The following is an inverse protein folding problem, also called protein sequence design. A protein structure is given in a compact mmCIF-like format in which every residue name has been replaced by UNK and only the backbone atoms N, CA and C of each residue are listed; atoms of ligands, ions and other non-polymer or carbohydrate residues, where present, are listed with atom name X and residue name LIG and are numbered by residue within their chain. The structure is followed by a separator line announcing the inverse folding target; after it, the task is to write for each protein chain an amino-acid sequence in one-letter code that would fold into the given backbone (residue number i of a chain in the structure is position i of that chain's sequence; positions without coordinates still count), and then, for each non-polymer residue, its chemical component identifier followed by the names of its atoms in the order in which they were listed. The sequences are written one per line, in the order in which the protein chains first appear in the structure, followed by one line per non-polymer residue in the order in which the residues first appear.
data_IF_442904508038
#
_entry.id   IF_442904508038
#
_cell.length_a   1.000
_cell.length_b   1.000
_cell.length_c   1.000
_cell.angle_alpha   90.00
_cell.angle_beta   90.00
_cell.angle_gamma   90.00
#
_symmetry.space_group_name_H-M   'P 1'
#
loop_
_entity.id
_entity.type
_entity.pdbx_description
1 polymer ?
#
# COMPACT_ATOMS: atom_id res chain seq x y z
N UNK A 1 9.60 -8.18 11.25
CA UNK A 1 9.12 -6.55 11.25
C UNK A 1 9.67 -5.80 12.04
N UNK A 2 9.92 -5.73 13.51
CA UNK A 2 10.52 -4.97 13.84
C UNK A 2 11.58 -4.12 13.67
N UNK A 3 12.18 -4.29 13.01
CA UNK A 3 13.51 -3.51 12.17
C UNK A 3 12.77 -2.06 11.81
N UNK A 4 11.70 -2.51 10.68
CA UNK A 4 10.91 -1.32 10.02
C UNK A 4 10.33 0.11 10.89
N UNK A 5 10.03 -0.48 12.20
CA UNK A 5 9.63 0.82 13.13
C UNK A 5 10.92 1.55 13.10
N UNK A 6 11.86 1.34 13.18
CA UNK A 6 12.89 2.16 13.35
C UNK A 6 13.11 3.01 12.21
N UNK A 7 12.71 4.49 12.51
CA UNK A 7 12.45 4.94 10.76
C UNK A 7 13.77 6.29 11.23
N UNK A 8 14.18 6.43 12.61
CA UNK A 8 15.59 7.53 12.38
C UNK A 8 16.16 6.65 12.18
N UNK A 9 16.66 5.23 12.62
CA UNK A 9 17.82 4.68 11.94
C UNK A 9 17.69 4.38 10.62
N UNK A 10 17.08 4.14 10.35
CA UNK A 10 16.53 4.46 8.25
C UNK A 10 16.98 5.80 7.87
N UNK A 11 16.47 7.29 8.19
CA UNK A 11 16.67 7.84 8.15
C UNK A 11 17.92 8.59 7.72
N UNK A 12 18.42 8.61 8.99
CA UNK A 12 19.68 9.12 9.87
C UNK A 12 21.22 8.96 8.63
N UNK A 13 21.23 7.69 8.26
CA UNK A 13 22.57 7.53 7.11
C UNK A 13 22.15 8.34 5.63
N UNK A 14 20.71 8.68 5.42
CA UNK A 14 20.53 9.30 4.36
C UNK A 14 20.95 11.37 4.85
N UNK A 15 20.25 11.69 5.92
CA UNK A 15 20.89 13.02 6.37
C UNK A 15 22.49 12.97 6.29
N UNK A 16 23.27 11.87 6.88
CA UNK A 16 25.05 12.16 6.44
C UNK A 16 24.94 11.90 5.75
N UNK A 17 24.59 11.04 4.20
CA UNK A 17 25.44 11.04 2.80
C UNK A 17 25.02 12.46 1.97
N UNK A 18 23.57 12.84 2.66
CA UNK A 18 22.99 13.89 1.34
C UNK A 18 22.12 15.57 1.66
N UNK A 19 22.88 16.12 0.83
CA UNK A 19 22.02 17.73 1.68
C UNK A 19 20.54 17.26 1.98
N UNK A 20 20.47 18.17 2.94
CA UNK A 20 19.31 18.58 3.73
C UNK A 20 18.02 18.83 2.50
N UNK A 21 18.49 19.84 1.24
CA UNK A 21 17.79 20.33 0.48
C UNK A 21 17.34 19.15 -0.26
N UNK A 22 17.93 18.05 -0.43
CA UNK A 22 17.76 16.69 -1.19
C UNK A 22 17.41 16.20 -0.48
N UNK A 23 16.46 15.72 0.50
CA UNK A 23 15.52 15.10 1.18
C UNK A 23 14.41 15.65 1.46
N UNK A 24 13.29 14.98 0.75
CA UNK A 24 11.66 15.85 1.02
C UNK A 24 11.39 14.74 1.87
N UNK A 25 10.65 14.88 3.15
CA UNK A 25 9.85 13.93 4.33
C UNK A 25 8.28 14.24 4.33
N UNK A 26 7.76 13.56 3.60
CA UNK A 26 6.15 13.59 3.98
C UNK A 26 5.64 12.73 4.63
N UNK A 27 5.17 13.00 5.73
CA UNK A 27 4.04 12.11 6.58
C UNK A 27 2.75 11.71 5.85
N UNK A 28 2.32 10.08 6.27
CA UNK A 28 1.27 9.61 5.38
C UNK A 28 0.06 10.84 6.04
N UNK A 29 -0.01 10.73 7.29
CA UNK A 29 -1.17 12.11 7.30
C UNK A 29 -1.34 13.01 7.15
N UNK A 30 -0.32 13.74 6.26
CA UNK A 30 -0.44 14.71 5.28
C UNK A 30 -0.99 14.36 4.41
N UNK A 31 -0.56 13.18 3.27
CA UNK A 31 -1.37 13.15 2.83
C UNK A 31 -2.73 12.61 2.74
N UNK A 32 -3.20 12.07 3.89
CA UNK A 32 -4.60 12.00 4.00
C UNK A 32 -5.26 13.12 4.34
N UNK A 33 -4.96 14.30 4.83
CA UNK A 33 -5.47 15.44 5.08
C UNK A 33 -5.48 16.06 4.04
N UNK A 34 -4.68 16.50 3.36
CA UNK A 34 -4.49 17.42 1.76
C UNK A 34 -3.52 16.75 0.92
N UNK A 35 -4.30 16.04 0.09
CA UNK A 35 -3.45 15.35 -0.73
C UNK A 35 -2.65 16.36 -2.04
N UNK A 36 -3.93 17.23 -2.66
CA UNK A 36 -3.51 18.39 -3.20
C UNK A 36 -2.37 19.38 -2.78
N UNK A 37 -2.11 19.75 -1.67
CA UNK A 37 -1.47 20.53 -1.11
C UNK A 37 0.02 20.04 -0.81
N UNK A 38 -0.38 18.32 -0.85
CA UNK A 38 0.85 17.45 -0.59
C UNK A 38 2.00 17.51 -1.99
N UNK A 39 0.86 17.30 -3.20
CA UNK A 39 1.38 16.92 -4.47
C UNK A 39 1.69 18.56 -5.02
N UNK A 40 1.57 19.55 -4.26
CA UNK A 40 2.09 20.65 -5.16
C UNK A 40 2.98 20.77 -4.71
N UNK A 41 3.44 20.58 -2.87
CA UNK A 41 4.58 20.69 -2.52
C UNK A 41 5.58 19.83 -3.41
N UNK A 42 5.51 18.65 -3.58
CA UNK A 42 6.48 17.55 -4.15
C UNK A 42 7.14 18.07 -5.12
N UNK A 43 5.69 18.48 -6.48
CA UNK A 43 6.33 19.06 -7.62
C UNK A 43 7.43 20.24 -7.77
N UNK A 44 6.73 21.08 -6.35
CA UNK A 44 7.66 22.28 -6.35
C UNK A 44 8.93 21.92 -5.97
N UNK A 45 9.33 20.88 -4.70
CA UNK A 45 10.55 20.15 -4.43
C UNK A 45 11.26 19.43 -5.87
N UNK A 46 10.72 18.86 -6.87
CA UNK A 46 10.95 18.49 -7.85
C UNK A 46 11.72 19.51 -8.66
N UNK A 47 11.22 20.64 -8.43
CA UNK A 47 11.22 21.62 -9.46
C UNK A 47 10.57 21.85 -11.39
N UNK A 48 9.33 21.18 -10.63
CA UNK A 48 8.52 21.12 -12.17
C UNK A 48 7.28 21.72 -12.16
N UNK A 49 6.37 21.81 -12.46
CA UNK A 49 5.23 22.93 -12.37
C UNK A 49 4.04 22.03 -11.70
N UNK A 50 3.58 22.81 -10.87
CA UNK A 50 3.20 22.95 -9.38
C UNK A 50 1.86 22.99 -9.84
N UNK A 51 1.30 23.33 -10.94
CA UNK A 51 -0.19 23.22 -11.16
C UNK A 51 -0.71 22.38 -11.83
N UNK A 52 -0.36 21.05 -11.89
CA UNK A 52 -0.93 19.92 -11.87
C UNK A 52 -1.64 19.61 -11.12
N UNK A 53 -3.05 18.63 -11.24
CA UNK A 53 -3.45 18.44 -10.59
C UNK A 53 -4.43 16.58 -10.88
N UNK A 54 -3.47 15.52 -10.22
CA UNK A 54 -3.80 14.42 -11.01
C UNK A 54 -5.33 14.09 -10.99
N UNK A 55 -6.10 13.69 -11.78
CA UNK A 55 -7.86 13.27 -11.88
C UNK A 55 -8.17 12.41 -10.82
N UNK A 56 -7.00 11.21 -10.51
CA UNK A 56 -7.37 10.22 -9.19
C UNK A 56 -7.14 10.88 -7.96
N UNK A 57 -6.13 12.14 -7.54
CA UNK A 57 -6.23 12.73 -6.55
C UNK A 57 -6.73 12.45 -5.59
N UNK A 58 -7.51 12.66 -5.12
CA UNK A 58 -9.17 12.10 -4.69
C UNK A 58 -9.63 10.71 -4.06
N UNK A 59 -8.93 9.87 -5.15
CA UNK A 59 -9.64 8.30 -5.01
C UNK A 59 -9.05 7.84 -3.95
N UNK A 60 -10.08 7.26 -3.09
CA UNK A 60 -9.41 6.50 -1.97
C UNK A 60 -8.56 5.34 -2.08
N UNK A 61 -7.21 4.87 -1.38
CA UNK A 61 -7.02 3.72 -2.27
C UNK A 61 -7.78 2.18 -1.70
N UNK A 62 -7.83 1.26 -2.80
CA UNK A 62 -8.26 0.13 -2.94
C UNK A 62 -8.45 -0.16 -0.42
N UNK A 63 -9.79 -0.10 -0.55
CA UNK A 63 -9.39 -1.08 0.52
C UNK A 63 -8.83 -2.64 1.07
N UNK A 64 -8.01 -2.48 2.04
CA UNK A 64 -7.68 -3.69 2.31
C UNK A 64 -8.77 -4.79 2.54
N UNK A 65 -9.18 -6.10 1.68
CA UNK A 65 -9.63 -7.12 1.43
C UNK A 65 -9.22 -8.28 1.99
N UNK A 66 -10.31 -9.06 2.35
CA UNK A 66 -9.99 -10.43 3.29
C UNK A 66 -10.94 -11.32 2.21
N UNK A 67 -10.33 -12.49 1.39
CA UNK A 67 -10.69 -13.91 1.01
C UNK A 67 -11.88 -14.49 2.26
N UNK A 68 -13.12 -14.41 1.97
CA UNK A 68 -14.50 -15.51 2.70
C UNK A 68 -14.00 -16.95 2.93
N UNK A 69 -13.88 -17.30 1.20
CA UNK A 69 -13.66 -19.00 0.86
C UNK A 69 -12.18 -19.06 0.68
N UNK A 70 -11.01 -19.40 1.02
CA UNK A 70 -9.72 -19.70 0.84
C UNK A 70 -10.19 -20.77 -0.28
N UNK A 71 -10.46 -21.81 -0.29
CA UNK A 71 -10.52 -22.88 -1.21
C UNK A 71 -11.31 -22.41 -2.50
N UNK A 72 -12.31 -22.09 -2.14
CA UNK A 72 -12.26 -21.23 -3.92
C UNK A 72 -11.73 -20.50 -4.41
N UNK A 73 -11.06 -19.52 -3.70
CA UNK A 73 -9.95 -18.91 -4.42
C UNK A 73 -8.93 -19.92 -4.94
N UNK A 74 -8.62 -21.16 -4.21
CA UNK A 74 -7.35 -22.12 -4.52
C UNK A 74 -7.67 -22.67 -5.98
N UNK A 75 -9.27 -22.94 -6.06
CA UNK A 75 -9.46 -23.53 -7.30
C UNK A 75 -9.75 -22.48 -8.61
N UNK A 76 -10.26 -21.12 -7.95
CA UNK A 76 -10.27 -20.46 -9.15
C UNK A 76 -8.83 -20.27 -9.63
N UNK A 77 -7.53 -19.85 -8.95
CA UNK A 77 -6.33 -19.89 -9.33
C UNK A 77 -6.02 -21.01 -9.95
N UNK A 78 -6.14 -22.10 -9.57
CA UNK A 78 -5.74 -23.73 -9.90
C UNK A 78 -5.84 -23.25 -11.64
N UNK A 79 -7.56 -23.29 -11.77
CA UNK A 79 -8.34 -23.26 -13.50
C UNK A 79 -7.56 -21.91 -13.99
N UNK A 80 -7.55 -20.74 -13.40
CA UNK A 80 -6.53 -19.82 -13.91
C UNK A 80 -5.17 -19.87 -14.46
N UNK A 81 -4.78 -20.65 -13.74
CA UNK A 81 -3.01 -21.40 -13.88
C UNK A 81 -3.05 -22.27 -14.91
N UNK A 82 -4.31 -23.30 -14.93
CA UNK A 82 -4.38 -24.48 -16.16
C UNK A 82 -4.57 -23.74 -17.65
N UNK A 83 -4.78 -22.76 -17.77
CA UNK A 83 -5.56 -21.92 -18.41
C UNK A 83 -4.55 -21.34 -19.08
N UNK A 84 -3.82 -20.91 -18.14
CA UNK A 84 -2.19 -20.18 -18.90
C UNK A 84 -1.14 -21.12 -19.39
N UNK A 85 -1.34 -22.00 -18.40
CA UNK A 85 -0.45 -23.38 -19.01
C UNK A 85 -0.38 -23.95 -20.28
N UNK A 86 -1.54 -23.86 -21.02
CA UNK A 86 -1.98 -24.09 -22.20
C UNK A 86 -2.00 -23.21 -23.29
N UNK A 87 -1.72 -21.90 -22.80
CA UNK A 87 -1.43 -20.68 -24.04
C UNK A 87 -0.41 -20.73 -24.80
N UNK A 88 -0.06 -21.73 -25.71
CA UNK A 88 0.59 -21.85 -26.61
C UNK A 88 0.46 -23.35 -27.35
N UNK A 89 -0.65 -23.96 -27.10
CA UNK A 89 -0.90 -25.42 -27.22
C UNK A 89 -2.01 -25.03 -28.34
N UNK A 90 -2.03 -25.89 -29.53
CA UNK A 90 -4.05 -25.88 -29.90
C UNK A 90 -4.81 -25.97 -29.27
N UNK A 91 -4.89 -26.62 -28.06
CA UNK A 91 -6.29 -26.86 -26.89
C UNK A 91 -6.23 -25.21 -26.58
N UNK A 92 -5.17 -24.72 -26.23
CA UNK A 92 -4.98 -23.31 -25.26
C UNK A 92 -6.02 -22.58 -26.04
N UNK A 93 -5.44 -22.28 -27.18
CA UNK A 93 -6.07 -21.46 -28.74
C UNK A 93 -7.79 -22.12 -28.81
N UNK A 94 -7.81 -23.20 -28.31
CA UNK A 94 -9.75 -23.45 -28.45
C UNK A 94 -10.03 -22.50 -27.03
N UNK A 95 -9.62 -22.82 -26.00
CA UNK A 95 -9.95 -21.99 -24.59
C UNK A 95 -9.99 -20.51 -24.56
N UNK A 96 -8.96 -20.06 -25.39
CA UNK A 96 -8.86 -18.62 -25.51
C UNK A 96 -9.64 -18.19 -26.32
N UNK A 97 -10.37 -19.05 -27.01
CA UNK A 97 -11.55 -18.75 -28.23
C UNK A 97 -13.15 -18.41 -27.34
N UNK A 98 -12.73 -19.68 -26.63
CA UNK A 98 -14.12 -20.52 -25.80
C UNK A 98 -14.24 -18.92 -24.80
N UNK A 99 -13.65 -18.57 -24.28
CA UNK A 99 -13.42 -17.43 -23.08
C UNK A 99 -13.46 -16.65 -23.85
N UNK A 100 -12.93 -15.99 -24.55
CA UNK A 100 -13.22 -14.80 -25.51
C UNK A 100 -15.10 -14.65 -26.21
N UNK A 101 -15.65 -15.85 -26.53
CA UNK A 101 -17.13 -16.15 -26.78
C UNK A 101 -17.85 -15.87 -25.83
N UNK A 102 -17.51 -16.47 -24.65
CA UNK A 102 -18.65 -16.85 -23.55
C UNK A 102 -17.66 -15.90 -22.58
N UNK A 103 -18.85 -15.50 -21.72
CA UNK A 103 -18.83 -14.42 -20.51
C UNK A 103 -18.20 -15.17 -19.35
N UNK A 104 -17.53 -15.81 -19.40
CA UNK A 104 -17.19 -16.59 -18.39
C UNK A 104 -16.30 -16.08 -17.27
N UNK A 105 -15.54 -15.38 -18.42
CA UNK A 105 -14.29 -14.19 -17.65
C UNK A 105 -15.03 -13.39 -16.33
N UNK A 106 -16.08 -12.74 -16.84
CA UNK A 106 -17.13 -12.29 -15.89
C UNK A 106 -17.88 -12.44 -15.06
N UNK A 107 -17.86 -14.42 -15.17
CA UNK A 107 -19.12 -14.89 -14.17
C UNK A 107 -17.41 -15.03 -13.02
N UNK A 108 -16.40 -15.21 -13.33
CA UNK A 108 -15.22 -15.61 -12.75
C UNK A 108 -14.74 -14.65 -11.83
N UNK A 109 -14.93 -13.48 -12.69
CA UNK A 109 -15.06 -12.11 -11.67
C UNK A 109 -15.63 -11.63 -10.53
N UNK A 110 -17.26 -11.84 -11.29
CA UNK A 110 -18.10 -11.97 -10.15
C UNK A 110 -18.25 -12.50 -9.10
N UNK A 111 -17.78 -14.19 -9.16
CA UNK A 111 -17.53 -14.83 -7.98
C UNK A 111 -16.24 -14.58 -7.03
N UNK A 112 -15.46 -13.67 -7.77
CA UNK A 112 -14.41 -13.57 -6.90
C UNK A 112 -14.97 -12.05 -6.16
N UNK A 113 -15.39 -11.35 -6.57
CA UNK A 113 -16.43 -10.06 -5.83
C UNK A 113 -16.93 -10.46 -4.57
N UNK A 114 -17.69 -11.60 -5.05
CA UNK A 114 -18.56 -12.12 -3.96
C UNK A 114 -17.87 -13.06 -2.92
N UNK A 115 -16.79 -13.59 -3.36
CA UNK A 115 -15.95 -13.90 -2.20
C UNK A 115 -14.96 -13.21 -1.10
N UNK A 116 -14.99 -11.79 -1.91
CA UNK A 116 -14.54 -11.16 -0.90
C UNK A 116 -15.08 -10.45 0.33
N UNK A 117 -14.55 -9.63 1.30
CA UNK A 117 -15.38 -9.02 2.59
C UNK A 117 -14.17 -8.22 2.64
N UNK A 118 -14.53 -6.66 3.74
CA UNK A 118 -13.49 -6.35 3.67
C UNK A 118 -12.85 -6.61 5.00
N UNK A 119 -11.54 -6.29 5.04
CA UNK A 119 -10.71 -6.87 6.12
C UNK A 119 -10.96 -6.20 7.03
N UNK A 120 -11.14 -6.03 8.49
CA UNK A 120 -11.07 -6.37 9.79
C UNK A 120 -9.90 -5.85 10.17
N UNK A 121 -9.16 -4.93 10.26
CA UNK A 121 -7.68 -5.10 11.07
C UNK A 121 -7.94 -5.56 12.27
N UNK A 122 -7.66 -6.93 13.07
CA UNK A 122 -7.37 -7.20 14.33
C UNK A 122 -6.72 -5.71 15.11
N UNK A 123 -7.87 -5.96 16.46
CA UNK A 123 -7.37 -4.94 17.42
C UNK A 123 -5.41 -5.43 17.78
N UNK A 124 -4.92 -4.57 18.30
CA UNK A 124 -3.70 -4.81 18.81
C UNK A 124 -3.76 -5.21 20.35
N UNK A 125 -3.80 -5.51 20.78
CA UNK A 125 -3.35 -5.82 22.40
C UNK A 125 -3.05 -4.61 23.08
N UNK A 126 -3.52 -4.04 24.52
CA UNK A 126 -3.02 -3.31 24.73
C UNK A 126 -1.36 -3.53 25.48
N UNK A 127 -1.37 -4.53 25.97
CA UNK A 127 -0.38 -5.15 26.71
C UNK A 127 0.98 -4.93 25.54
N UNK A 128 1.01 -5.28 24.47
CA UNK A 128 1.38 -5.32 23.16
C UNK A 128 1.64 -3.81 22.12
N UNK A 129 0.50 -3.14 22.53
CA UNK A 129 0.82 -1.65 22.20
C UNK A 129 2.12 -0.91 23.32
N UNK A 130 1.52 -0.92 24.73
CA UNK A 130 1.73 -0.19 25.06
C UNK A 130 3.96 -0.42 25.37
N UNK A 131 4.20 -2.33 25.40
CA UNK A 131 5.12 -2.41 24.97
C UNK A 131 5.75 -1.80 23.51
N UNK A 132 5.75 -2.12 22.85
CA UNK A 132 5.82 -1.20 20.91
C UNK A 132 6.19 0.44 21.23
N UNK A 133 5.45 1.13 22.15
CA UNK A 133 5.60 2.35 22.35
C UNK A 133 7.01 2.34 23.24
N UNK A 134 7.37 1.68 23.88
CA UNK A 134 8.58 1.75 25.00
C UNK A 134 9.92 1.35 23.80
N UNK A 135 9.62 0.69 23.03
CA UNK A 135 10.66 0.00 21.91
C UNK A 135 10.66 1.23 20.85
N UNK A 136 9.71 2.04 20.36
CA UNK A 136 10.30 2.75 19.67
C UNK A 136 10.39 4.26 20.07
N UNK A 137 10.23 4.85 21.42
CA UNK A 137 10.09 6.26 22.20
C UNK A 137 11.05 6.58 21.46
N UNK A 138 12.35 5.99 22.15
CA UNK A 138 14.06 6.51 21.74
C UNK A 138 14.31 6.92 20.28
N UNK A 139 13.71 6.20 19.28
CA UNK A 139 13.89 6.47 17.95
C UNK A 139 12.73 7.57 17.62
N UNK A 140 11.67 7.87 17.45
CA UNK A 140 10.79 8.57 17.68
C UNK A 140 11.23 9.81 18.10
N UNK A 141 11.75 10.06 19.18
CA UNK A 141 12.56 11.84 19.83
C UNK A 141 13.46 12.07 18.68
N UNK A 142 14.61 11.01 18.62
CA UNK A 142 15.62 11.13 17.59
C UNK A 142 15.16 11.44 16.03
N UNK A 143 14.01 10.61 16.00
CA UNK A 143 13.30 11.02 14.41
C UNK A 143 12.19 12.33 14.59
N UNK A 144 12.10 12.77 15.29
CA UNK A 144 11.44 14.26 15.45
C UNK A 144 12.59 15.31 15.27
N UNK A 145 13.42 15.31 15.79
CA UNK A 145 14.55 16.02 16.52
C UNK A 145 14.96 16.82 14.76
N UNK A 146 15.18 14.98 13.99
CA UNK A 146 15.82 15.05 12.90
C UNK A 146 15.06 15.60 11.65
N UNK A 147 13.90 15.24 11.56
CA UNK A 147 13.03 15.73 10.55
C UNK A 147 12.54 17.11 10.67
N UNK A 148 12.40 17.78 12.04
CA UNK A 148 12.29 19.20 12.16
C UNK A 148 9.86 19.02 12.45
N UNK A 149 9.88 18.13 12.87
CA UNK A 149 8.04 17.76 13.08
C UNK A 149 7.78 16.94 13.99
N UNK A 150 6.61 18.15 14.86
CA UNK A 150 5.83 16.86 15.94
C UNK A 150 5.39 15.56 15.32
N UNK A 151 5.66 14.98 16.10
CA UNK A 151 5.07 13.50 16.03
C UNK A 151 4.52 12.88 17.63
N UNK A 152 4.42 13.61 18.54
CA UNK A 152 3.49 13.47 19.56
C UNK A 152 2.23 12.35 19.47
N UNK A 153 1.45 12.95 18.47
CA UNK A 153 0.80 11.91 18.18
C UNK A 153 0.86 10.66 17.48
N UNK A 154 2.38 10.21 17.71
CA UNK A 154 2.53 8.93 17.47
C UNK A 154 2.93 8.11 18.45
N UNK A 155 3.21 9.19 19.44
CA UNK A 155 4.00 8.59 20.93
C UNK A 155 2.56 8.30 21.69
N UNK A 156 0.92 8.53 21.36
CA UNK A 156 -0.35 8.11 22.10
C UNK A 156 -1.09 7.32 21.89
#
# INVERSE_FOLDING_TARGET
FRRRGFYYKQLKPYFDLFPRENIKIILHEDILKNPGKVAKEFYEFLGVHSNYVPDNLNEKPAKATQTKYKTLRQIINYLAGVSHKMEGSKIGGLIFLFKRKTKISNLFNKINDLNVKDFEKPKLDSEIKKRLKKIYLEDLEKLEKLIGRDLSHWKN
#
